data_IF_437572723278
#
_entry.id   IF_437572723278
#
_cell.length_a   1.000
_cell.length_b   1.000
_cell.length_c   1.000
_cell.angle_alpha   90.00
_cell.angle_beta   90.00
_cell.angle_gamma   90.00
#
_symmetry.space_group_name_H-M   'P 1'
#
loop_
_entity.id
_entity.type
_entity.pdbx_description
1 polymer ?
#
# COMPACT_ATOMS: atom_id res chain seq x y z
N UNK A 1 5.46 19.24 2.55
CA UNK A 1 4.39 19.72 1.08
C UNK A 1 4.07 17.57 1.22
N UNK A 2 3.01 17.82 0.89
CA UNK A 2 2.64 16.49 0.20
C UNK A 2 3.38 15.90 -0.89
N UNK A 3 3.28 14.59 -1.72
CA UNK A 3 4.20 14.08 -2.97
C UNK A 3 3.59 12.93 -3.64
N UNK A 4 3.71 12.78 -4.85
CA UNK A 4 2.89 11.97 -5.53
C UNK A 4 4.42 11.43 -6.21
N UNK A 5 4.55 10.47 -6.85
CA UNK A 5 4.63 10.14 -7.90
C UNK A 5 4.49 11.12 -9.48
N UNK A 6 5.74 10.93 -10.40
CA UNK A 6 5.52 12.32 -11.22
C UNK A 6 5.12 11.52 -12.28
N UNK A 7 5.05 10.23 -12.72
CA UNK A 7 4.81 9.13 -13.80
C UNK A 7 4.06 8.41 -13.53
N UNK A 8 2.99 7.40 -13.78
CA UNK A 8 2.93 6.02 -14.12
C UNK A 8 3.78 5.47 -14.06
N UNK A 9 4.08 4.26 -13.57
CA UNK A 9 4.82 3.16 -13.74
C UNK A 9 3.72 1.53 -13.54
N UNK A 10 3.90 0.43 -14.22
CA UNK A 10 3.70 -0.64 -14.22
C UNK A 10 4.36 -1.74 -13.96
N UNK A 11 3.67 -2.79 -13.21
CA UNK A 11 5.03 -3.85 -12.85
C UNK A 11 3.68 -5.21 -12.73
N UNK A 12 4.90 -6.40 -13.51
CA UNK A 12 4.10 -7.31 -13.75
C UNK A 12 4.09 -8.44 -12.90
N UNK A 13 3.93 -9.60 -12.05
CA UNK A 13 4.58 -10.28 -11.58
C UNK A 13 3.46 -11.96 -11.21
N UNK A 14 3.99 -12.31 -10.25
CA UNK A 14 2.79 -13.48 -9.53
C UNK A 14 2.69 -13.05 -8.05
N UNK A 15 1.71 -13.90 -7.57
CA UNK A 15 1.33 -13.59 -6.26
C UNK A 15 1.66 -14.85 -4.91
N UNK A 16 1.75 -14.56 -3.95
CA UNK A 16 2.59 -15.35 -3.25
C UNK A 16 1.28 -16.31 -2.69
N UNK A 17 0.48 -16.18 -2.72
CA UNK A 17 -0.43 -17.13 -2.08
C UNK A 17 -1.45 -17.76 -3.29
N UNK A 18 -2.15 -17.39 -3.77
CA UNK A 18 -2.38 -17.44 -4.94
C UNK A 18 -1.83 -18.38 -6.19
N UNK A 19 -0.40 -17.81 -6.40
CA UNK A 19 0.29 -18.29 -7.62
C UNK A 19 0.00 -17.77 -9.00
N UNK A 20 -1.09 -16.72 -8.73
CA UNK A 20 -1.67 -16.38 -9.98
C UNK A 20 -0.92 -15.23 -10.81
N UNK A 21 -1.00 -14.81 -12.02
CA UNK A 21 -0.62 -13.31 -12.28
C UNK A 21 -1.41 -12.23 -11.91
N UNK A 22 -0.77 -11.06 -11.64
CA UNK A 22 -1.03 -10.07 -10.74
C UNK A 22 -0.43 -8.91 -11.89
N UNK A 23 -1.22 -8.00 -12.34
CA UNK A 23 -0.46 -6.78 -13.15
C UNK A 23 -1.25 -5.21 -12.27
N UNK A 24 0.05 -4.52 -11.83
CA UNK A 24 -0.29 -3.37 -11.10
C UNK A 24 -0.03 -2.18 -11.43
N UNK A 25 -0.74 -1.20 -11.44
CA UNK A 25 -0.12 0.13 -11.98
C UNK A 25 -0.22 1.21 -11.20
N UNK A 26 0.71 1.76 -10.39
CA UNK A 26 0.83 3.10 -9.90
C UNK A 26 0.66 4.43 -10.80
N UNK A 27 -0.55 4.76 -10.33
CA UNK A 27 -0.39 6.06 -11.05
C UNK A 27 -0.61 7.35 -9.80
N UNK A 28 -0.27 8.78 -10.85
CA UNK A 28 0.02 9.89 -9.83
C UNK A 28 -1.41 10.56 -9.05
N UNK A 29 -1.23 11.01 -7.94
CA UNK A 29 -2.88 11.38 -7.24
C UNK A 29 -2.88 13.00 -6.94
N UNK A 30 -3.77 13.48 -7.20
CA UNK A 30 -3.85 14.96 -6.37
C UNK A 30 -3.94 14.84 -4.91
N UNK A 31 -3.65 16.51 -3.88
CA UNK A 31 -3.28 16.23 -2.49
C UNK A 31 -4.14 15.57 -2.48
N UNK A 32 -4.36 15.07 -1.04
CA UNK A 32 -5.37 14.35 0.42
C UNK A 32 -5.76 13.09 -0.18
N UNK A 33 -5.74 12.63 -1.64
CA UNK A 33 -5.84 11.62 -1.90
C UNK A 33 -5.81 10.17 -1.05
N UNK A 34 -4.78 10.82 -0.18
CA UNK A 34 -3.73 9.49 0.41
C UNK A 34 -3.67 7.88 -0.51
N UNK A 35 -3.56 6.83 -0.40
CA UNK A 35 -3.32 6.01 -0.97
C UNK A 35 -4.50 5.17 -1.04
N UNK A 36 -5.09 4.68 -2.26
CA UNK A 36 -6.36 4.16 -2.92
C UNK A 36 -5.60 3.11 -3.88
N UNK A 37 -5.96 2.21 -3.71
CA UNK A 37 -6.30 0.61 -4.69
C UNK A 37 -7.52 0.79 -5.77
N UNK A 38 -7.34 0.45 -6.71
CA UNK A 38 -8.60 0.24 -7.36
C UNK A 38 -8.31 -1.15 -7.79
N UNK A 39 -9.36 -2.20 -8.13
CA UNK A 39 -9.41 -3.03 -8.65
C UNK A 39 -10.08 -3.07 -10.04
N UNK A 40 -9.71 -3.19 -11.22
CA UNK A 40 -9.58 -3.01 -12.69
C UNK A 40 -10.61 -4.17 -13.22
N UNK A 41 -10.28 -4.79 -12.54
CA UNK A 41 -10.77 -6.73 -12.86
C UNK A 41 -12.47 -6.60 -12.78
N UNK A 42 -12.81 -5.85 -11.48
CA UNK A 42 -14.03 -5.76 -11.08
C UNK A 42 -15.74 -4.92 -11.47
N UNK A 43 -16.39 -5.63 -12.62
CA UNK A 43 -17.15 -4.78 -13.31
C UNK A 43 -18.49 -4.34 -12.88
N UNK A 44 -17.63 -3.41 -11.29
CA UNK A 44 -18.15 -3.17 -10.37
C UNK A 44 -18.34 -1.05 -10.64
N UNK A 45 -19.09 -0.56 -10.03
CA UNK A 45 -19.07 1.03 -10.20
C UNK A 45 -17.94 1.49 -9.54
N UNK A 46 -17.58 2.26 -10.62
CA UNK A 46 -16.19 2.84 -10.10
C UNK A 46 -16.01 2.94 -8.66
N UNK A 47 -16.65 3.48 -7.73
CA UNK A 47 -17.01 3.49 -6.46
C UNK A 47 -16.51 2.73 -5.27
N UNK A 48 -17.55 1.29 -5.94
CA UNK A 48 -17.06 0.07 -5.49
C UNK A 48 -15.68 -0.72 -5.38
N UNK A 49 -15.31 -0.08 -6.31
CA UNK A 49 -13.78 -0.82 -6.79
C UNK A 49 -12.34 -0.37 -5.83
N UNK A 50 -12.82 0.86 -5.30
CA UNK A 50 -11.90 1.57 -4.61
C UNK A 50 -11.98 1.18 -3.34
N UNK A 51 -10.40 1.12 -2.76
CA UNK A 51 -10.41 0.79 -1.20
C UNK A 51 -9.24 1.45 -0.83
N UNK A 52 -9.33 2.75 -0.14
CA UNK A 52 -8.08 3.54 0.81
C UNK A 52 -7.59 2.70 1.68
N UNK A 53 -6.46 2.86 1.71
CA UNK A 53 -5.41 2.16 2.85
C UNK A 53 -5.19 2.97 3.76
N UNK A 54 -6.32 2.34 4.61
CA UNK A 54 -6.22 3.20 6.13
C UNK A 54 -6.36 2.15 6.92
N UNK A 55 -6.09 2.56 8.33
CA UNK A 55 -6.30 1.36 9.35
C UNK A 55 -7.62 0.71 9.93
N UNK A 56 -8.95 1.38 9.51
CA UNK A 56 -10.17 0.83 9.63
C UNK A 56 -10.58 -0.13 8.27
N UNK A 57 -10.05 -0.26 7.39
CA UNK A 57 -10.08 -1.02 6.76
C UNK A 57 -8.94 -2.43 6.42
N UNK A 58 -8.27 -2.66 7.37
CA UNK A 58 -7.78 -3.51 7.30
C UNK A 58 -8.67 -4.59 7.97
N UNK A 59 -8.56 -5.27 7.03
CA UNK A 59 -9.11 -6.79 7.76
C UNK A 59 -8.16 -8.26 7.63
N UNK A 60 -8.93 -9.19 8.48
CA UNK A 60 -8.16 -10.39 9.13
C UNK A 60 -7.75 -11.32 7.86
N UNK A 61 -6.25 -11.58 7.94
CA UNK A 61 -5.37 -12.73 6.99
C UNK A 61 -4.63 -13.59 7.77
N UNK A 62 -4.37 -14.20 7.03
CA UNK A 62 -3.42 -14.96 7.60
C UNK A 62 -1.83 -14.40 6.13
N UNK A 63 -0.83 -14.35 7.40
CA UNK A 63 0.85 -14.25 6.61
C UNK A 63 0.64 -13.25 5.89
N UNK A 64 -0.25 -12.24 5.89
CA UNK A 64 -0.12 -10.80 4.70
C UNK A 64 -0.59 -9.82 5.24
N UNK A 65 -0.93 -8.11 4.87
CA UNK A 65 -1.80 -7.36 4.79
C UNK A 65 -2.89 -7.11 4.29
N UNK A 66 -4.16 -7.63 4.55
CA UNK A 66 -5.24 -7.40 3.53
C UNK A 66 -6.42 -6.04 3.92
N UNK A 67 -6.58 -5.27 2.81
CA UNK A 67 -7.80 -4.35 3.42
C UNK A 67 -8.90 -4.56 2.28
N UNK A 68 -9.70 -4.24 2.91
CA UNK A 68 -11.24 -4.49 2.03
C UNK A 68 -11.81 -3.51 2.79
N UNK A 69 -12.88 -3.03 1.35
CA UNK A 69 -13.89 -1.88 1.73
C UNK A 69 -14.93 -2.11 2.20
N UNK A 70 -16.15 -1.32 2.13
CA UNK A 70 -17.59 -1.40 2.33
C UNK A 70 -18.63 -2.51 1.69
N UNK A 71 -17.75 -2.62 0.85
CA UNK A 71 -18.58 -3.20 -0.43
C UNK A 71 -17.57 -5.01 -0.21
N UNK A 72 -17.08 -5.21 0.32
CA UNK A 72 -16.54 -6.59 0.75
C UNK A 72 -15.29 -6.58 -0.45
N UNK A 73 -15.11 -5.73 -1.09
CA UNK A 73 -13.48 -5.54 -2.42
C UNK A 73 -12.48 -5.79 -1.43
N UNK A 74 -11.68 -6.29 -1.84
CA UNK A 74 -10.28 -6.82 -1.29
C UNK A 74 -8.98 -6.86 -1.92
N UNK A 75 -8.17 -6.28 -1.62
CA UNK A 75 -6.86 -6.27 -2.10
C UNK A 75 -5.53 -7.18 -0.77
N UNK A 76 -4.49 -7.67 -0.99
CA UNK A 76 -4.52 -8.80 -0.13
C UNK A 76 -2.54 -8.44 -0.88
N UNK A 77 -1.53 -8.53 0.51
CA UNK A 77 -0.25 -8.38 0.41
C UNK A 77 0.59 -7.43 -0.05
N UNK A 78 0.00 -6.29 0.38
CA UNK A 78 0.29 -4.65 0.29
C UNK A 78 1.06 -4.13 0.92
N UNK A 79 2.10 -5.31 1.80
CA UNK A 79 2.73 -4.27 3.01
C UNK A 79 4.47 -4.02 2.22
N UNK A 80 4.80 -4.75 0.97
CA UNK A 80 6.00 -3.98 0.18
C UNK A 80 5.65 -2.97 -0.24
N UNK A 81 4.84 -2.97 -0.80
CA UNK A 81 4.40 -1.40 -1.68
C UNK A 81 4.21 -0.49 -1.01
N UNK A 82 3.71 -0.70 0.35
CA UNK A 82 3.34 0.30 1.09
C UNK A 82 4.44 0.94 1.94
N UNK A 83 5.35 -0.09 2.31
CA UNK A 83 6.44 -0.15 2.70
C UNK A 83 7.55 0.86 1.72
N UNK A 84 7.30 0.67 0.34
CA UNK A 84 8.09 1.59 -0.53
C UNK A 84 7.57 3.09 -0.79
N UNK A 85 6.38 2.99 -0.93
CA UNK A 85 5.59 4.30 -0.58
C UNK A 85 5.90 5.02 0.31
N UNK A 86 5.80 4.37 1.56
CA UNK A 86 6.08 5.26 2.63
C UNK A 86 7.45 5.02 2.93
N UNK A 87 9.04 5.22 2.69
CA UNK A 87 10.34 5.09 2.63
C UNK A 87 10.45 5.95 0.97
N UNK A 88 9.76 6.23 0.56
CA UNK A 88 10.14 7.46 -0.72
C UNK A 88 9.31 8.82 -0.30
N UNK A 89 8.16 8.82 0.74
CA UNK A 89 7.35 9.56 1.01
C UNK A 89 6.64 10.22 0.06
N UNK A 90 5.88 9.02 0.07
CA UNK A 90 4.94 9.11 -1.01
C UNK A 90 3.73 9.30 -0.64
N UNK A 91 2.69 10.91 -0.32
CA UNK A 91 1.36 10.81 -0.16
C UNK A 91 0.16 10.19 -0.54
N UNK A 92 0.45 10.23 -2.07
CA UNK A 92 -1.00 10.34 -2.90
C UNK A 92 -0.46 9.30 -3.76
N UNK A 93 -1.25 8.47 -3.96
CA UNK A 93 -1.09 7.54 -5.40
C UNK A 93 -2.63 6.32 -5.18
N UNK A 94 -2.65 6.25 -6.78
CA UNK A 94 -3.70 5.12 -7.25
C UNK A 94 -3.10 4.59 -7.76
N UNK A 95 -3.65 2.82 -6.89
CA UNK A 95 -2.84 1.58 -7.31
C UNK A 95 -4.11 0.75 -7.99
N UNK A 96 -3.81 1.03 -9.13
CA UNK A 96 -4.48 0.12 -9.91
C UNK A 96 -4.41 -1.56 -9.58
N UNK A 97 -4.70 -2.57 -9.44
CA UNK A 97 -4.71 -3.88 -10.14
C UNK A 97 -5.45 -4.59 -10.16
N UNK A 98 -5.27 -5.96 -11.19
CA UNK A 98 -6.56 -6.92 -11.56
C UNK A 98 -6.23 -7.93 -11.17
N UNK A 99 -6.12 -8.11 -9.76
CA UNK A 99 -5.92 -9.33 -8.85
C UNK A 99 -6.63 -8.87 -7.78
N UNK A 100 -6.92 -9.52 -6.69
CA UNK A 100 -7.04 -9.77 -5.54
C UNK A 100 -5.76 -9.94 -4.18
N UNK A 101 -4.93 -9.65 -5.27
CA UNK A 101 -3.55 -10.09 -4.79
C UNK A 101 -2.52 -9.18 -5.50
N UNK A 102 -1.79 -8.33 -4.67
CA UNK A 102 -0.49 -7.76 -5.19
C UNK A 102 0.86 -8.86 -5.78
N UNK A 103 1.55 -8.79 -6.79
CA UNK A 103 2.84 -9.64 -7.02
C UNK A 103 3.64 -9.37 -5.97
N UNK A 104 4.16 -10.41 -5.48
CA UNK A 104 5.31 -10.54 -4.35
C UNK A 104 6.57 -10.31 -4.93
N UNK A 105 7.23 -10.48 -6.35
CA UNK A 105 8.11 -10.06 -7.03
C UNK A 105 9.21 -10.64 -6.11
N UNK A 106 10.42 -10.43 -5.91
CA UNK A 106 11.55 -11.02 -5.25
C UNK A 106 11.43 -11.13 -3.89
N UNK A 107 9.93 -10.78 -2.66
CA UNK A 107 9.90 -10.59 -1.53
C UNK A 107 10.26 -9.30 -0.83
N UNK A 108 10.80 -8.69 -2.08
CA UNK A 108 11.08 -6.99 -0.80
C UNK A 108 10.55 -5.86 -1.84
N UNK A 109 10.57 -4.84 -1.08
CA UNK A 109 10.11 -3.70 -1.86
C UNK A 109 11.20 -2.53 -2.73
N UNK A 110 11.94 -4.12 -3.07
CA UNK A 110 12.64 -2.65 -3.69
C UNK A 110 13.01 -2.43 -4.90
N UNK A 111 12.33 -3.49 -6.20
CA UNK A 111 11.94 -3.22 -7.25
C UNK A 111 10.72 -2.41 -7.68
N UNK A 112 10.06 -1.99 -6.47
CA UNK A 112 8.87 -0.71 -6.22
C UNK A 112 9.54 0.15 -5.62
N UNK A 113 10.67 0.25 -5.36
CA UNK A 113 11.42 1.42 -4.74
C UNK A 113 12.32 1.89 -6.65
N UNK A 114 12.64 1.30 -7.13
CA UNK A 114 13.79 1.39 -8.35
C UNK A 114 12.43 2.31 -9.38
N UNK A 115 11.44 1.79 -9.71
CA UNK A 115 10.78 1.90 -10.22
C UNK A 115 9.74 3.56 -10.26
N UNK A 116 9.83 4.09 -8.47
CA UNK A 116 9.53 5.15 -7.87
C UNK A 116 10.69 6.13 -8.63
N UNK A 117 11.84 5.67 -8.52
CA UNK A 117 13.07 6.34 -8.68
C UNK A 117 12.94 6.76 -9.97
N UNK A 118 13.07 5.93 -10.87
CA UNK A 118 12.83 5.87 -12.15
C UNK A 118 11.94 6.89 -12.80
N UNK A 119 10.61 6.59 -12.51
CA UNK A 119 9.84 7.85 -12.57
C UNK A 119 9.53 9.22 -11.75
N UNK A 120 10.47 9.49 -10.92
CA UNK A 120 10.64 10.27 -9.87
C UNK A 120 9.11 10.87 -9.01
N UNK A 121 9.64 11.85 -8.43
CA UNK A 121 8.67 12.46 -7.67
C UNK A 121 8.29 13.70 -7.88
N UNK A 122 7.29 14.13 -7.86
CA UNK A 122 6.45 15.19 -7.51
C UNK A 122 5.73 15.60 -6.43
N UNK A 123 6.40 17.02 -6.10
CA UNK A 123 5.77 17.63 -4.92
C UNK A 123 4.36 18.07 -5.46
N UNK A 124 3.38 18.56 -4.24
CA UNK A 124 2.10 18.90 -4.14
C UNK A 124 2.28 19.83 -3.29
N UNK A 125 1.19 20.73 -3.65
CA UNK A 125 1.24 22.58 -3.38
C UNK A 125 0.37 22.28 -2.09
N UNK A 126 0.07 21.43 -0.91
CA UNK A 126 -0.53 20.97 0.25
C UNK A 126 0.40 20.86 0.97
N UNK A 127 0.27 21.53 2.52
CA UNK A 127 0.98 20.92 3.49
C UNK A 127 0.53 18.74 4.05
N UNK A 128 1.94 18.44 4.45
CA UNK A 128 1.67 17.15 4.67
C UNK A 128 1.04 17.24 6.16
N UNK A 129 0.10 16.45 6.63
CA UNK A 129 -0.26 15.88 7.76
C UNK A 129 0.20 15.29 8.82
N UNK A 130 0.67 15.94 9.77
CA UNK A 130 1.42 14.91 10.80
C UNK A 130 0.65 14.88 12.08
N UNK A 131 0.46 13.41 12.91
CA UNK A 131 0.33 12.34 13.79
C UNK A 131 0.94 13.06 14.97
N UNK A 132 1.21 13.96 15.72
CA UNK A 132 1.82 14.50 16.69
C UNK A 132 1.30 13.81 18.24
N UNK A 133 2.43 13.28 19.05
CA UNK A 133 2.23 11.87 19.97
C UNK A 133 2.43 13.60 21.15
N UNK A 134 1.57 14.04 21.86
CA UNK A 134 1.38 14.90 22.87
C UNK A 134 2.51 13.84 24.51
N UNK A 135 1.98 12.74 24.71
CA UNK A 135 2.52 12.78 26.18
C UNK A 135 3.15 10.87 25.94
N UNK A 136 4.50 11.03 26.47
CA UNK A 136 4.73 10.12 26.69
C UNK A 136 3.79 8.71 27.21
N UNK A 137 4.34 7.30 26.36
CA UNK A 137 3.18 6.12 27.14
C UNK A 137 4.72 5.36 27.45
N UNK A 138 4.50 4.76 28.85
CA UNK A 138 5.15 4.02 29.29
C UNK A 138 4.29 2.71 29.43
N UNK A 139 5.10 1.18 29.10
CA UNK A 139 4.22 0.07 28.86
C UNK A 139 5.28 -1.07 29.65
N UNK A 140 4.78 -1.39 30.68
CA UNK A 140 5.99 -2.11 31.89
C UNK A 140 5.66 -3.49 31.47
N UNK A 141 4.85 -4.04 30.51
CA UNK A 141 4.97 -5.99 30.20
C UNK A 141 5.25 -5.47 29.17
N UNK A 142 6.57 -5.61 29.33
CA UNK A 142 7.70 -5.78 27.60
C UNK A 142 8.20 -6.86 27.99
N UNK A 143 7.55 -8.20 28.22
CA UNK A 143 9.19 -9.40 27.43
C UNK A 143 7.82 -10.15 26.66
N UNK A 144 8.51 -9.65 25.11
CA UNK A 144 8.38 -10.61 24.31
C UNK A 144 9.73 -11.69 24.98
N UNK A 145 9.42 -13.24 25.41
CA UNK A 145 10.19 -13.83 25.48
C UNK A 145 10.66 -14.19 24.64
N UNK A 146 12.49 -12.90 24.42
CA UNK A 146 13.01 -13.76 23.64
C UNK A 146 14.05 -15.46 23.91
N UNK A 147 13.67 -15.63 24.83
CA UNK A 147 14.54 -17.56 25.24
C UNK A 147 13.67 -18.43 24.31
N UNK A 148 12.50 -17.60 23.46
CA UNK A 148 11.82 -19.11 22.89
C UNK A 148 12.11 -18.89 21.59
N UNK A 149 13.19 -18.38 21.09
CA UNK A 149 13.89 -18.03 19.88
C UNK A 149 14.93 -19.04 19.67
N UNK A 150 15.09 -20.13 20.54
CA UNK A 150 16.51 -21.33 19.96
C UNK A 150 15.55 -22.29 19.18
#
# INVERSE_FOLDING_TARGET
MQKTINKSFNIEGVTLHSGEKSNLSVNPATANTGIVFRRVDIKNSNEESLIEAKFNNVSISDLCTKITNKYGISVSTIEHLMSALHGMGIDNAIVEVDCDELPILDGSSLEYVRNIEEVGLKSLNVEKKYLSISRPVSYTHLTLPTSDLV
#
